data_IF_544862253045
#
_entry.id   IF_544862253045
#
_cell.length_a   1.000
_cell.length_b   1.000
_cell.length_c   1.000
_cell.angle_alpha   90.00
_cell.angle_beta   90.00
_cell.angle_gamma   90.00
#
_symmetry.space_group_name_H-M   'P 1'
#
loop_
_entity.id
_entity.type
_entity.pdbx_description
1 polymer ?
#
# COMPACT_ATOMS: atom_id res chain seq x y z
N UNK A 1 -0.25 19.16 4.59
CA UNK A 1 -1.39 18.94 5.53
C UNK A 1 -2.66 17.64 5.20
N UNK A 2 -3.30 17.83 3.76
CA UNK A 2 -4.56 16.90 3.56
C UNK A 2 -4.10 15.24 3.70
N UNK A 3 -2.88 14.81 3.62
CA UNK A 3 -2.31 13.45 3.31
C UNK A 3 -2.35 13.34 5.06
N UNK A 4 -1.78 13.83 5.87
CA UNK A 4 -2.39 13.38 6.82
C UNK A 4 -3.49 12.82 7.68
N UNK A 5 -4.47 13.99 6.86
CA UNK A 5 -5.80 13.62 7.41
C UNK A 5 -6.20 12.64 6.36
N UNK A 6 -5.90 12.13 5.37
CA UNK A 6 -6.02 10.70 4.83
C UNK A 6 -5.62 9.68 5.93
N UNK A 7 -4.26 9.65 6.12
CA UNK A 7 -3.66 8.85 7.13
C UNK A 7 -5.18 8.47 8.53
N UNK A 8 -4.89 9.72 8.77
CA UNK A 8 -5.71 9.98 10.50
C UNK A 8 -7.45 8.98 9.92
N UNK A 9 -8.22 9.06 9.34
CA UNK A 9 -8.97 9.10 8.52
C UNK A 9 -9.26 7.44 7.83
N UNK A 10 -8.37 6.78 8.01
CA UNK A 10 -7.70 5.94 7.33
C UNK A 10 -7.35 5.24 8.62
N UNK A 11 -7.09 5.31 9.81
CA UNK A 11 -6.26 4.75 10.99
C UNK A 11 -7.95 4.31 11.93
N UNK A 12 -8.31 5.55 12.02
CA UNK A 12 -9.81 5.55 12.99
C UNK A 12 -11.11 5.43 12.21
N UNK A 13 -11.16 4.86 11.21
CA UNK A 13 -12.49 3.94 10.59
C UNK A 13 -12.31 3.14 9.99
N UNK A 14 -13.07 1.75 10.25
CA UNK A 14 -13.77 0.93 10.12
C UNK A 14 -14.12 1.34 8.24
N UNK A 15 -13.33 1.32 6.92
CA UNK A 15 -13.73 2.31 5.69
C UNK A 15 -14.54 1.50 5.40
N UNK A 16 -15.97 1.54 5.08
CA UNK A 16 -16.85 0.66 4.23
C UNK A 16 -15.86 0.02 3.27
N UNK A 17 -16.39 -1.58 2.59
CA UNK A 17 -15.99 -1.84 1.88
C UNK A 17 -15.72 -1.47 0.50
N UNK A 18 -16.25 -0.82 0.33
CA UNK A 18 -16.79 -0.19 -0.78
C UNK A 18 -15.63 1.61 -0.95
N UNK A 19 -15.71 1.97 0.26
CA UNK A 19 -14.86 2.66 -0.10
C UNK A 19 -13.53 3.23 -0.76
N UNK A 20 -12.78 1.67 -0.07
CA UNK A 20 -11.31 0.78 -0.21
C UNK A 20 -10.97 1.57 -2.15
N UNK A 21 -11.20 1.30 -3.30
CA UNK A 21 -10.91 1.15 -4.45
C UNK A 21 -11.07 2.95 -4.81
N UNK A 22 -11.71 3.71 -4.23
CA UNK A 22 -11.57 4.96 -4.74
C UNK A 22 -9.88 5.63 -3.59
N UNK A 23 -9.96 5.04 -2.52
CA UNK A 23 -8.98 5.63 -1.76
C UNK A 23 -7.50 5.06 -2.31
N UNK A 24 -7.47 4.11 -2.95
CA UNK A 24 -6.32 3.29 -3.88
C UNK A 24 -6.22 3.96 -4.51
N UNK A 25 -7.12 4.44 -5.56
CA UNK A 25 -7.10 5.55 -6.79
C UNK A 25 -6.83 6.84 -6.83
N UNK A 26 -6.86 7.30 -5.41
CA UNK A 26 -6.46 8.24 -5.15
C UNK A 26 -4.94 8.29 -4.96
N UNK A 27 -4.24 7.22 -4.33
CA UNK A 27 -3.02 6.81 -3.59
C UNK A 27 -2.22 6.67 -5.03
N UNK A 28 -2.63 5.89 -6.02
CA UNK A 28 -2.35 5.79 -7.38
C UNK A 28 -2.27 7.08 -7.91
N UNK A 29 -2.96 8.06 -7.67
CA UNK A 29 -3.20 9.55 -8.46
C UNK A 29 -1.91 10.07 -7.82
N UNK A 30 -1.70 10.24 -6.36
CA UNK A 30 -0.75 10.59 -5.82
C UNK A 30 0.80 10.31 -5.82
N UNK A 31 1.10 8.97 -6.17
CA UNK A 31 2.49 8.08 -6.42
C UNK A 31 3.29 8.96 -7.69
N UNK A 32 1.90 9.61 -8.36
CA UNK A 32 2.86 10.30 -9.56
C UNK A 32 3.04 11.91 -9.12
N UNK A 33 2.80 12.50 -8.09
CA UNK A 33 2.81 13.77 -7.72
C UNK A 33 4.63 13.67 -7.98
N UNK A 34 5.17 15.31 -8.36
CA UNK A 34 6.42 15.54 -8.72
C UNK A 34 6.92 15.76 -7.63
N UNK A 35 6.27 15.81 -6.29
CA UNK A 35 6.87 16.37 -5.25
C UNK A 35 7.38 14.92 -4.31
N UNK A 36 8.68 14.79 -4.08
CA UNK A 36 8.95 13.60 -3.06
C UNK A 36 8.34 13.41 -2.09
N UNK A 37 8.17 14.26 -1.08
CA UNK A 37 7.77 14.25 -0.02
C UNK A 37 5.89 13.41 -0.31
N UNK A 38 5.01 13.76 -1.26
CA UNK A 38 3.58 13.61 -1.61
C UNK A 38 3.94 11.93 -1.54
N UNK A 39 4.71 11.36 -2.54
CA UNK A 39 5.26 10.37 -3.01
C UNK A 39 5.50 9.32 -1.71
N UNK A 40 6.44 9.81 -0.43
CA UNK A 40 6.77 9.63 0.78
C UNK A 40 5.73 9.20 1.52
N UNK A 41 4.69 9.75 1.05
CA UNK A 41 3.52 9.75 2.08
C UNK A 41 2.96 8.73 1.71
N UNK A 42 2.39 8.54 0.35
CA UNK A 42 1.63 7.30 -0.27
C UNK A 42 2.45 6.21 0.06
N UNK A 43 3.87 5.86 -0.14
CA UNK A 43 3.95 4.75 -0.01
C UNK A 43 3.98 4.33 1.38
N UNK A 44 4.03 5.57 2.30
CA UNK A 44 4.39 4.60 4.33
C UNK A 44 2.77 4.51 4.66
N UNK A 45 1.53 4.92 3.51
CA UNK A 45 0.21 5.08 3.65
C UNK A 45 0.39 3.51 3.60
N UNK A 46 0.48 3.17 2.27
CA UNK A 46 0.29 1.72 1.77
C UNK A 46 1.28 0.55 2.70
N UNK A 47 2.53 1.15 3.16
CA UNK A 47 2.88 0.36 4.18
C UNK A 47 2.01 -0.40 5.28
N UNK A 48 1.58 0.99 5.76
CA UNK A 48 1.21 0.87 7.40
C UNK A 48 -0.28 -0.01 7.10
N UNK A 49 -0.87 0.19 5.25
CA UNK A 49 -2.28 -0.44 5.32
C UNK A 49 -1.78 -1.78 5.53
N UNK A 50 -0.61 -2.61 4.90
CA UNK A 50 0.01 -3.57 4.73
C UNK A 50 0.27 -4.14 6.07
N UNK A 51 -0.07 -3.29 6.96
CA UNK A 51 0.50 -3.99 8.59
C UNK A 51 -0.93 -4.33 9.51
N UNK A 52 -2.12 -3.22 8.94
CA UNK A 52 -3.12 -3.72 9.62
C UNK A 52 -4.53 -4.45 8.90
N UNK A 53 -4.59 -4.42 7.47
CA UNK A 53 -6.02 -4.46 6.84
C UNK A 53 -5.59 -5.55 5.58
N UNK A 54 -4.73 -6.26 5.40
CA UNK A 54 -3.71 -7.18 4.16
C UNK A 54 -5.47 -8.08 3.91
N UNK A 55 -5.88 -8.64 4.53
CA UNK A 55 -6.89 -9.62 3.94
C UNK A 55 -8.33 -8.90 3.51
N UNK A 56 -8.94 -7.44 3.13
CA UNK A 56 -9.41 -6.58 2.92
C UNK A 56 -8.90 -6.08 0.96
N UNK A 57 -7.54 -6.15 1.07
CA UNK A 57 -6.68 -5.79 -0.01
C UNK A 57 -6.28 -6.89 -1.16
N UNK A 58 -6.73 -8.42 -0.95
CA UNK A 58 -6.38 -9.15 -1.76
C UNK A 58 -6.71 -8.95 -3.64
N UNK A 59 -7.60 -8.92 -3.35
CA UNK A 59 -8.01 -8.66 -4.79
C UNK A 59 -7.47 -7.41 -5.92
N UNK A 60 -6.93 -6.45 -4.97
CA UNK A 60 -6.30 -5.10 -5.10
C UNK A 60 -4.66 -5.17 -5.00
N UNK A 61 -4.18 -6.08 -4.46
CA UNK A 61 -2.79 -6.58 -4.36
C UNK A 61 -2.23 -6.29 -5.48
N UNK A 62 -2.23 -7.32 -7.02
CA UNK A 62 -1.50 -7.01 -8.34
C UNK A 62 -1.42 -5.28 -8.56
N UNK A 63 -2.64 -4.57 -8.28
CA UNK A 63 -2.51 -2.82 -8.63
C UNK A 63 -1.34 -2.51 -7.33
N UNK A 64 -1.13 -2.58 -6.19
CA UNK A 64 -0.56 -2.44 -5.52
C UNK A 64 1.05 -2.57 -5.17
N UNK A 65 1.32 -3.61 -6.06
CA UNK A 65 2.57 -4.48 -6.42
C UNK A 65 2.82 -3.85 -7.79
N UNK A 66 1.90 -3.08 -8.63
CA UNK A 66 2.67 -2.34 -9.60
C UNK A 66 3.07 -0.77 -9.11
N UNK A 67 2.26 -0.48 -8.24
CA UNK A 67 2.62 0.69 -7.60
C UNK A 67 3.75 0.83 -6.87
N UNK A 68 4.34 -0.69 -6.02
CA UNK A 68 5.41 -0.95 -5.76
C UNK A 68 6.24 -0.98 -6.51
N UNK A 69 6.05 -1.25 -7.42
CA UNK A 69 7.36 -1.58 -8.80
C UNK A 69 8.22 -0.62 -8.90
N UNK A 70 7.25 0.75 -9.66
CA UNK A 70 7.45 1.87 -9.97
C UNK A 70 8.14 2.72 -8.72
N UNK A 71 7.14 2.62 -7.48
CA UNK A 71 8.37 3.36 -6.55
C UNK A 71 9.33 2.85 -5.88
N UNK A 72 9.83 1.85 -6.35
CA UNK A 72 11.07 1.10 -6.25
C UNK A 72 12.20 1.74 -7.16
N UNK A 73 12.03 2.63 -7.99
CA UNK A 73 12.84 3.37 -9.27
C UNK A 73 12.38 4.90 -9.18
N UNK A 74 11.98 5.11 -8.21
CA UNK A 74 12.09 6.66 -7.42
C UNK A 74 12.98 7.32 -8.38
N UNK A 75 13.11 8.31 -8.93
CA UNK A 75 14.31 8.66 -9.39
C UNK A 75 14.91 10.50 -8.24
N UNK A 76 13.90 10.43 -7.12
CA UNK A 76 14.66 11.23 -6.65
C UNK A 76 14.45 11.40 -4.78
N UNK A 77 13.69 10.55 -4.58
CA UNK A 77 13.91 10.19 -3.00
C UNK A 77 14.36 8.20 -2.90
N UNK A 78 15.24 8.79 -2.08
CA UNK A 78 15.92 7.09 -1.40
C UNK A 78 14.84 6.55 -0.55
N UNK A 79 14.19 7.77 0.39
CA UNK A 79 13.38 7.12 1.37
C UNK A 79 11.98 6.54 0.56
N UNK A 80 11.42 6.88 -0.68
CA UNK A 80 10.08 6.45 -1.12
C UNK A 80 10.73 4.93 -1.76
N UNK A 81 12.28 4.37 -1.99
CA UNK A 81 12.51 3.83 -2.15
C UNK A 81 12.56 2.85 -1.34
N UNK A 82 13.48 2.98 -0.50
CA UNK A 82 13.84 2.00 0.85
C UNK A 82 12.37 1.83 1.72
N UNK A 83 11.16 2.78 1.79
CA UNK A 83 9.94 2.17 2.77
C UNK A 83 9.12 1.11 1.72
N UNK A 84 9.33 1.28 0.17
CA UNK A 84 9.19 0.20 -0.78
C UNK A 84 9.37 -0.62 -0.32
N UNK A 85 10.77 -1.13 -0.08
CA UNK A 85 11.12 -2.56 -0.02
C UNK A 85 10.89 -3.13 1.19
N UNK A 86 10.54 -1.92 2.62
CA UNK A 86 9.86 -2.44 3.58
C UNK A 86 8.38 -3.45 3.57
N UNK A 87 7.65 -2.18 2.41
CA UNK A 87 6.36 -2.45 2.34
C UNK A 87 6.42 -3.64 1.25
N UNK A 88 6.97 -4.19 0.81
CA UNK A 88 7.50 -5.15 -0.38
C UNK A 88 7.38 -6.75 0.85
N UNK A 89 8.53 -6.45 1.59
CA UNK A 89 8.91 -7.17 2.46
C UNK A 89 7.56 -8.00 3.29
N UNK A 90 6.72 -7.14 3.62
CA UNK A 90 5.51 -6.95 4.64
C UNK A 90 4.52 -7.81 3.59
N UNK A 91 3.75 -7.17 2.29
CA UNK A 91 3.43 -7.96 1.97
C UNK A 91 3.58 -9.58 1.37
N UNK A 92 5.13 -9.76 1.31
CA UNK A 92 5.33 -11.13 0.83
C UNK A 92 4.99 -11.92 1.79
N UNK A 93 4.84 -11.62 3.29
CA UNK A 93 4.48 -12.78 4.12
C UNK A 93 3.26 -12.85 4.03
N UNK A 94 2.48 -11.97 3.58
CA UNK A 94 0.39 -12.49 3.10
C UNK A 94 0.77 -13.63 2.03
N UNK A 95 1.51 -13.32 1.17
CA UNK A 95 2.04 -14.08 0.14
C UNK A 95 1.89 -15.59 0.64
N UNK A 96 2.96 -15.62 1.19
CA UNK A 96 3.14 -16.83 2.09
C UNK A 96 2.10 -17.40 2.56
N UNK A 97 1.45 -16.87 3.47
CA UNK A 97 0.05 -17.61 4.30
C UNK A 97 -0.85 -17.92 3.05
N UNK A 98 -1.24 -17.02 2.20
CA UNK A 98 -2.44 -17.56 1.27
C UNK A 98 -2.12 -19.04 0.66
N UNK A 99 -0.88 -18.96 0.37
CA UNK A 99 -0.42 -20.34 -0.29
C UNK A 99 -0.11 -21.71 0.89
N UNK A 100 -0.07 -21.12 2.12
CA UNK A 100 -0.12 -22.58 2.80
C UNK A 100 -1.80 -22.74 2.93
N UNK A 101 -2.73 -21.71 3.11
CA UNK A 101 -4.21 -21.99 3.33
C UNK A 101 -4.44 -22.85 2.04
N UNK A 102 -3.93 -23.14 0.74
CA UNK A 102 -4.31 -24.17 -0.05
C UNK A 102 -3.67 -25.44 -0.27
N UNK A 103 -2.69 -25.94 0.77
CA UNK A 103 -2.17 -27.17 0.67
C UNK A 103 -2.96 -27.91 1.85
N UNK A 104 -3.42 -26.90 2.60
CA UNK A 104 -4.01 -27.97 3.97
C UNK A 104 -5.32 -28.80 3.14
N UNK A 105 -5.84 -28.13 2.12
CA UNK A 105 -7.22 -28.63 1.72
C UNK A 105 -7.32 -29.39 0.20
N UNK A 106 -6.21 -30.46 0.65
CA UNK A 106 -6.14 -31.55 -0.13
C UNK A 106 -5.72 -32.44 0.67
#
# INVERSE_FOLDING_TARGET
HSIARVISDIVDLKLPEKMWPKLLDFLIKASDSPAAHEREVVIFTLYTLMNTVVGTFAENLPQIYNLFAKALQDPKSLEVRATTVQALGRASEFMKANKKSSIVSF
#
